data_IF_106564626800
#
_entry.id   IF_106564626800
#
_cell.length_a   1.000
_cell.length_b   1.000
_cell.length_c   1.000
_cell.angle_alpha   90.00
_cell.angle_beta   90.00
_cell.angle_gamma   90.00
#
_symmetry.space_group_name_H-M   'P 1'
#
loop_
_entity.id
_entity.type
_entity.pdbx_description
1 polymer ?
#
# COMPACT_ATOMS: atom_id res chain seq x y z
N UNK A 1 26.71 -5.02 13.16
CA UNK A 1 26.05 -5.21 12.26
C UNK A 1 27.10 -3.98 11.18
N UNK A 2 27.50 -4.40 10.03
CA UNK A 2 28.11 -3.65 8.89
C UNK A 2 27.53 -2.27 8.79
N UNK A 3 28.53 -1.11 8.52
CA UNK A 3 28.37 0.10 7.97
C UNK A 3 27.72 -0.05 7.19
N UNK A 4 27.84 -0.60 6.14
CA UNK A 4 26.78 -0.55 4.78
C UNK A 4 25.79 -0.97 4.46
N UNK A 5 25.39 -1.99 4.94
CA UNK A 5 24.36 -2.72 5.93
C UNK A 5 22.97 -1.68 6.55
N UNK A 6 24.01 -1.08 7.80
CA UNK A 6 22.96 -0.15 8.68
C UNK A 6 22.53 0.91 7.70
N UNK A 7 23.24 1.37 6.87
CA UNK A 7 23.03 2.52 5.71
C UNK A 7 21.33 2.27 5.22
N UNK A 8 21.73 1.07 4.36
CA UNK A 8 20.98 0.24 3.46
C UNK A 8 19.53 0.61 3.92
N UNK A 9 19.52 -0.24 5.64
CA UNK A 9 18.12 -0.54 5.98
C UNK A 9 17.64 0.76 6.74
N UNK A 10 18.37 1.80 6.84
CA UNK A 10 17.65 3.14 7.30
C UNK A 10 17.29 3.82 5.89
N UNK A 11 17.94 3.27 4.95
CA UNK A 11 17.40 3.79 3.07
C UNK A 11 16.41 3.19 2.96
N UNK A 12 16.06 1.93 3.32
CA UNK A 12 15.04 1.35 2.82
C UNK A 12 13.69 1.46 3.07
N UNK A 13 13.64 2.17 5.01
CA UNK A 13 12.70 2.49 6.01
C UNK A 13 12.66 4.22 5.33
N UNK A 14 13.41 4.86 4.60
CA UNK A 14 13.21 5.91 4.28
C UNK A 14 12.05 6.44 2.93
N UNK A 15 12.65 5.62 1.88
CA UNK A 15 12.18 5.20 0.83
C UNK A 15 10.95 4.29 0.86
N UNK A 16 10.30 3.48 1.68
CA UNK A 16 8.79 2.98 1.66
C UNK A 16 8.04 3.46 2.81
N UNK A 17 8.90 4.28 4.01
CA UNK A 17 7.53 5.20 4.74
C UNK A 17 7.71 6.10 4.12
N UNK A 18 5.95 6.57 2.96
CA UNK A 18 6.45 7.43 2.52
C UNK A 18 4.78 8.07 3.25
N UNK A 19 4.34 9.22 3.39
CA UNK A 19 3.13 10.11 3.79
C UNK A 19 2.16 9.77 1.95
N UNK A 20 0.98 9.08 2.21
CA UNK A 20 0.37 9.73 0.99
C UNK A 20 -1.35 9.90 1.30
N UNK A 21 -2.11 10.80 1.10
CA UNK A 21 -3.64 10.45 1.03
C UNK A 21 -4.35 9.49 -0.03
N UNK A 22 -5.39 9.01 0.85
CA UNK A 22 -6.21 8.24 -0.08
C UNK A 22 -4.91 6.68 -0.53
N UNK A 23 -6.30 6.39 -1.69
CA UNK A 23 -5.56 5.10 -1.99
C UNK A 23 -4.57 5.59 -3.23
N UNK A 24 -3.55 4.87 -3.01
CA UNK A 24 -2.25 5.85 -3.77
C UNK A 24 -2.37 5.54 -5.85
N UNK A 25 -3.26 4.11 -6.49
CA UNK A 25 -3.53 4.02 -7.76
C UNK A 25 -4.63 5.38 -8.30
N UNK A 26 -5.53 5.74 -7.61
CA UNK A 26 -6.52 6.67 -8.40
C UNK A 26 -5.33 7.94 -8.10
N UNK A 27 -4.69 8.12 -7.17
CA UNK A 27 -3.56 9.22 -6.84
C UNK A 27 -2.98 9.67 -7.81
N UNK A 28 -1.81 7.92 -8.25
CA UNK A 28 -1.38 8.22 -9.38
C UNK A 28 -1.98 8.37 -10.87
N UNK A 29 -3.06 8.23 -11.44
CA UNK A 29 -3.62 8.77 -12.44
C UNK A 29 -4.32 10.10 -12.20
N UNK A 30 -5.18 10.63 -11.17
CA UNK A 30 -4.52 12.24 -11.53
C UNK A 30 -3.80 12.89 -11.31
N UNK A 31 -2.50 12.10 -10.81
CA UNK A 31 -1.05 13.00 -11.08
C UNK A 31 -0.43 12.75 -12.21
N UNK A 32 -0.83 11.97 -12.78
CA UNK A 32 -0.58 11.97 -14.33
C UNK A 32 -1.31 12.56 -15.19
N UNK A 33 -2.83 12.54 -14.92
CA UNK A 33 -4.19 13.69 -15.51
C UNK A 33 -3.43 15.01 -15.43
N UNK A 34 -2.90 15.53 -14.53
CA UNK A 34 -2.52 16.62 -13.77
C UNK A 34 -1.20 17.29 -14.51
N UNK A 35 -0.13 16.20 -14.68
CA UNK A 35 1.10 16.61 -15.91
C UNK A 35 0.91 16.38 -17.05
N UNK A 36 -0.75 15.61 -17.60
CA UNK A 36 -0.72 16.24 -19.28
C UNK A 36 -1.31 17.43 -19.45
N UNK A 37 -2.40 17.35 -18.67
CA UNK A 37 -3.19 18.72 -18.34
C UNK A 37 -2.05 20.04 -18.49
N UNK A 38 -1.10 20.11 -17.18
CA UNK A 38 -0.09 21.00 -17.50
C UNK A 38 1.03 21.20 -18.88
N UNK A 39 1.85 19.71 -19.13
CA UNK A 39 2.30 19.84 -20.33
C UNK A 39 1.41 20.70 -21.58
N UNK A 40 -0.04 20.53 -21.80
CA UNK A 40 -1.13 20.98 -22.87
C UNK A 40 -1.11 22.31 -22.60
N UNK A 41 -1.26 22.94 -21.25
CA UNK A 41 -1.44 24.73 -20.91
C UNK A 41 -2.59 24.86 -21.49
N UNK A 42 -3.56 24.08 -21.23
CA UNK A 42 -5.11 24.35 -21.30
C UNK A 42 -5.79 23.34 -20.46
N UNK A 43 -7.93 23.73 -20.20
CA UNK A 43 -8.56 22.41 -19.89
C UNK A 43 -8.67 22.24 -21.46
N UNK A 44 -8.61 20.39 -21.28
CA UNK A 44 -8.88 19.28 -22.38
C UNK A 44 -10.30 19.23 -22.67
N UNK A 45 -10.32 19.30 -24.13
CA UNK A 45 -11.54 19.21 -24.97
C UNK A 45 -12.01 17.80 -25.02
N UNK A 46 -10.82 16.57 -25.04
CA UNK A 46 -10.60 14.79 -25.06
C UNK A 46 -9.80 14.57 -24.21
N UNK A 47 -9.88 13.11 -23.60
CA UNK A 47 -9.07 12.80 -22.60
C UNK A 47 -8.80 11.41 -22.78
N UNK A 48 -8.08 10.41 -22.94
CA UNK A 48 -7.59 9.39 -23.22
C UNK A 48 -6.98 8.80 -21.88
N UNK A 49 -7.42 7.85 -21.59
CA UNK A 49 -6.89 7.58 -20.59
C UNK A 49 -6.53 5.82 -20.26
N UNK A 50 -5.43 5.65 -21.11
CA UNK A 50 -4.86 3.91 -20.81
C UNK A 50 -4.08 3.33 -19.57
N UNK A 51 -4.65 2.27 -18.94
CA UNK A 51 -3.94 1.99 -17.43
C UNK A 51 -4.23 0.38 -17.80
N UNK A 52 -2.90 0.11 -17.28
CA UNK A 52 -2.84 -1.66 -16.84
C UNK A 52 -4.36 -2.21 -16.35
N UNK A 53 -4.39 -3.61 -16.19
CA UNK A 53 -5.42 -4.05 -15.83
C UNK A 53 -5.42 -4.46 -14.48
N UNK A 54 -4.38 -4.20 -14.05
CA UNK A 54 -3.86 -3.61 -12.03
C UNK A 54 -4.12 -2.25 -11.89
N UNK A 55 -3.96 -1.32 -12.37
CA UNK A 55 -4.81 -0.39 -12.23
C UNK A 55 -6.08 0.17 -12.39
N UNK A 56 -6.68 -0.67 -13.37
CA UNK A 56 -8.18 -0.65 -13.71
C UNK A 56 -8.52 -1.37 -12.45
N UNK A 57 -8.44 -2.42 -12.13
CA UNK A 57 -8.88 -3.68 -10.99
C UNK A 57 -8.53 -2.57 -9.25
N UNK A 58 -7.45 -1.78 -9.34
CA UNK A 58 -7.60 -0.97 -7.59
C UNK A 58 -8.15 -0.17 -8.19
N UNK A 59 -8.54 1.01 -8.89
CA UNK A 59 -9.19 1.73 -8.98
C UNK A 59 -10.54 2.07 -9.14
N UNK A 60 -11.14 0.92 -9.81
CA UNK A 60 -12.36 0.66 -10.19
C UNK A 60 -13.54 0.99 -9.26
N UNK A 61 -13.87 0.43 -8.04
CA UNK A 61 -14.32 0.75 -6.72
C UNK A 61 -14.25 1.72 -5.39
N UNK A 62 -12.72 2.51 -5.83
CA UNK A 62 -12.43 3.27 -4.72
C UNK A 62 -12.95 4.23 -4.96
N UNK A 63 -13.01 5.19 -3.86
CA UNK A 63 -13.08 6.79 -3.71
C UNK A 63 -11.91 7.69 -3.98
N UNK A 64 -11.81 8.62 -4.59
CA UNK A 64 -10.77 8.79 -4.93
C UNK A 64 -11.27 10.51 -4.24
N UNK A 65 -9.58 10.56 -3.23
CA UNK A 65 -9.52 11.42 -2.03
C UNK A 65 -10.12 13.46 -2.63
N UNK A 66 -10.50 13.62 -1.93
CA UNK A 66 -11.18 15.33 -2.26
C UNK A 66 -12.59 15.27 -3.03
N UNK A 67 -13.01 14.09 -3.71
CA UNK A 67 -13.90 14.83 -4.56
C UNK A 67 -15.44 14.18 -4.28
N UNK A 68 -15.42 14.69 -3.10
CA UNK A 68 -17.09 14.35 -2.64
C UNK A 68 -17.60 13.09 -2.51
N UNK A 69 -16.85 12.12 -2.36
CA UNK A 69 -17.11 10.50 -2.44
C UNK A 69 -17.08 9.70 -3.55
N UNK A 70 -16.90 10.39 -4.93
CA UNK A 70 -16.57 10.10 -6.51
C UNK A 70 -15.56 8.79 -6.80
N UNK A 71 -16.16 8.34 -7.61
CA UNK A 71 -15.34 6.91 -7.79
C UNK A 71 -14.69 6.19 -9.18
N UNK A 72 -13.84 5.84 -9.42
CA UNK A 72 -13.28 5.26 -10.82
C UNK A 72 -12.13 6.31 -11.41
N UNK A 73 -11.66 5.58 -11.85
CA UNK A 73 -11.06 5.97 -13.17
C UNK A 73 -10.96 7.76 -13.48
N UNK A 74 -12.50 7.36 -14.20
CA UNK A 74 -12.79 8.83 -14.72
C UNK A 74 -12.61 9.73 -14.51
N UNK A 75 -12.95 9.94 -12.63
CA UNK A 75 -13.21 10.61 -11.52
C UNK A 75 -11.77 10.87 -11.29
N UNK A 76 -10.91 10.04 -11.23
CA UNK A 76 -9.55 10.23 -10.85
C UNK A 76 -8.86 10.93 -11.77
N UNK A 77 -8.80 10.96 -13.19
CA UNK A 77 -8.88 11.90 -14.50
C UNK A 77 -8.83 12.98 -14.25
N UNK A 78 -10.37 13.29 -14.27
CA UNK A 78 -11.30 14.63 -13.86
C UNK A 78 -10.49 15.87 -12.95
N UNK A 79 -10.14 14.87 -11.81
CA UNK A 79 -9.90 15.75 -10.64
C UNK A 79 -8.77 16.60 -10.85
N UNK A 80 -7.49 15.28 -11.82
CA UNK A 80 -6.30 15.56 -11.77
C UNK A 80 -5.95 17.15 -13.06
N UNK A 81 -7.25 16.69 -13.68
CA UNK A 81 -7.08 17.35 -15.14
C UNK A 81 -7.64 18.89 -14.67
N UNK A 82 -8.89 18.97 -13.48
CA UNK A 82 -9.16 20.21 -13.05
C UNK A 82 -8.92 21.04 -11.84
N UNK A 83 -8.46 20.52 -11.04
CA UNK A 83 -7.95 20.99 -9.84
C UNK A 83 -6.46 20.36 -9.03
N UNK A 84 -5.74 19.27 -10.29
CA UNK A 84 -4.61 18.31 -9.72
C UNK A 84 -3.55 19.44 -9.29
N UNK A 85 -2.78 19.49 -8.37
CA UNK A 85 -1.26 20.24 -8.32
C UNK A 85 -0.35 19.21 -8.87
N UNK A 86 0.23 19.20 -9.89
CA UNK A 86 1.31 18.47 -10.64
C UNK A 86 2.80 18.28 -9.87
N UNK A 87 2.63 19.42 -8.73
CA UNK A 87 4.25 19.69 -8.40
C UNK A 87 3.97 18.73 -6.89
N UNK A 88 2.87 18.54 -6.34
CA UNK A 88 2.50 18.03 -5.47
C UNK A 88 2.49 16.49 -5.83
N UNK A 89 2.78 16.02 -6.51
CA UNK A 89 3.14 14.30 -7.12
C UNK A 89 1.74 13.85 -5.98
N UNK A 90 2.47 12.82 -4.91
CA UNK A 90 0.94 11.88 -4.17
C UNK A 90 0.40 12.96 -3.54
N UNK A 91 0.01 14.05 -3.09
CA UNK A 91 -0.59 15.17 -2.42
C UNK A 91 -0.83 16.23 -3.91
N UNK A 92 -1.38 15.55 -5.24
CA UNK A 92 -1.93 16.47 -6.51
C UNK A 92 -3.57 16.88 -5.85
N UNK A 93 -4.21 16.00 -5.05
CA UNK A 93 -5.69 16.46 -4.77
C UNK A 93 -5.91 16.85 -3.72
N UNK A 94 -4.57 17.34 -2.96
CA UNK A 94 -4.72 17.41 -1.27
C UNK A 94 -5.37 19.26 -1.37
N UNK A 95 -5.03 19.97 -2.59
CA UNK A 95 -5.63 21.45 -2.38
C UNK A 95 -6.65 21.70 -2.89
N UNK A 96 -8.33 20.52 -2.66
CA UNK A 96 -9.07 20.57 -3.58
C UNK A 96 -10.82 21.30 -2.85
N UNK A 97 -10.96 22.22 -3.66
CA UNK A 97 -11.73 23.20 -3.13
C UNK A 97 -13.14 22.52 -2.80
N UNK A 98 -14.12 22.98 -1.72
CA UNK A 98 -15.32 22.62 -2.11
C UNK A 98 -16.41 23.07 -3.78
N UNK A 99 -16.21 23.94 -4.20
CA UNK A 99 -16.21 24.85 -5.17
C UNK A 99 -15.53 23.92 -6.50
N UNK A 100 -14.68 23.02 -6.32
CA UNK A 100 -13.52 22.45 -7.48
C UNK A 100 -13.96 20.82 -7.45
N UNK A 101 -14.79 20.28 -6.37
CA UNK A 101 -15.07 19.08 -5.97
C UNK A 101 -16.78 19.03 -7.46
N UNK A 102 -17.87 20.43 -7.44
CA UNK A 102 -18.22 20.88 -8.13
C UNK A 102 -18.43 20.75 -9.37
N UNK A 103 -17.06 21.78 -9.76
CA UNK A 103 -16.24 21.42 -11.18
C UNK A 103 -15.98 20.07 -11.91
N UNK A 104 -15.03 19.44 -10.65
CA UNK A 104 -14.87 17.98 -10.88
C UNK A 104 -16.05 16.66 -11.73
N UNK A 105 -17.22 17.20 -11.09
CA UNK A 105 -18.14 16.28 -11.21
C UNK A 105 -18.99 16.57 -12.42
N UNK A 106 -18.86 18.38 -12.69
CA UNK A 106 -19.12 18.81 -14.26
C UNK A 106 -18.47 18.69 -15.29
N UNK A 107 -17.08 18.28 -15.21
CA UNK A 107 -16.25 17.96 -15.93
C UNK A 107 -16.36 16.64 -16.20
N UNK A 108 -16.60 15.84 -15.34
CA UNK A 108 -16.39 14.05 -16.00
C UNK A 108 -18.02 13.76 -16.34
N UNK A 109 -18.89 14.50 -16.22
CA UNK A 109 -20.39 14.61 -16.87
C UNK A 109 -20.17 15.01 -18.62
N UNK A 110 -19.15 15.59 -18.71
CA UNK A 110 -19.27 15.72 -19.86
C UNK A 110 -19.17 14.59 -21.03
N UNK A 111 -18.69 13.66 -20.46
CA UNK A 111 -18.40 12.18 -21.06
C UNK A 111 -17.11 11.91 -21.88
N UNK A 112 -16.09 12.95 -21.71
CA UNK A 112 -15.51 12.94 -22.68
C UNK A 112 -13.89 12.62 -22.02
N UNK A 113 -14.09 12.24 -20.98
CA UNK A 113 -12.88 10.82 -20.51
C UNK A 113 -13.26 9.62 -20.86
N UNK A 114 -11.93 8.78 -21.73
CA UNK A 114 -12.57 7.81 -22.37
C UNK A 114 -11.05 6.95 -21.49
N UNK A 115 -11.61 5.57 -20.98
CA UNK A 115 -10.87 4.55 -20.15
C UNK A 115 -10.46 3.68 -21.03
N UNK A 116 -9.17 3.68 -21.22
CA UNK A 116 -8.77 2.06 -22.22
C UNK A 116 -8.27 0.75 -21.57
N UNK A 117 -8.13 -0.23 -21.76
CA UNK A 117 -6.66 -1.07 -21.25
C UNK A 117 -5.50 -0.77 -22.07
N UNK A 118 -4.62 -0.71 -21.18
CA UNK A 118 -3.23 -0.31 -21.93
C UNK A 118 -2.56 -1.86 -22.39
N UNK A 119 -1.90 -1.47 -23.49
CA UNK A 119 -1.80 -2.20 -24.62
C UNK A 119 -0.31 -2.87 -24.44
N UNK A 120 0.32 -1.91 -23.21
CA UNK A 120 1.65 -2.47 -22.85
C UNK A 120 1.54 -3.50 -21.60
N UNK A 121 2.69 -4.45 -21.81
CA UNK A 121 2.92 -5.72 -20.46
C UNK A 121 3.22 -5.09 -19.29
N UNK A 122 3.18 -4.06 -18.68
CA UNK A 122 3.24 -3.58 -17.35
C UNK A 122 2.27 -3.84 -16.43
N UNK A 123 3.19 -3.89 -15.40
CA UNK A 123 2.04 -4.41 -14.23
C UNK A 123 1.41 -3.43 -13.58
N UNK A 124 1.95 -2.17 -13.89
CA UNK A 124 1.85 -0.45 -13.43
C UNK A 124 2.13 0.24 -14.57
N UNK A 125 1.31 0.37 -15.32
CA UNK A 125 1.06 2.00 -16.34
C UNK A 125 -0.33 2.99 -16.19
N UNK A 126 0.17 3.22 -16.35
CA UNK A 126 -1.17 4.87 -16.51
C UNK A 126 -0.41 5.84 -17.69
N UNK A 127 -1.02 5.63 -19.08
CA UNK A 127 -0.71 7.03 -20.23
C UNK A 127 -1.92 7.74 -20.11
N UNK A 128 -1.70 9.22 -19.98
CA UNK A 128 -2.98 10.21 -20.60
C UNK A 128 -2.90 10.91 -21.59
N UNK A 129 -3.35 10.50 -22.14
CA UNK A 129 -3.42 12.05 -23.87
C UNK A 129 -4.39 12.78 -23.64
N UNK A 130 -4.30 13.60 -24.20
CA UNK A 130 -5.44 15.06 -23.81
C UNK A 130 -4.75 16.05 -25.02
N UNK A 131 -6.28 16.54 -25.54
CA UNK A 131 -6.55 17.21 -26.92
C UNK A 131 -7.36 18.72 -26.18
N UNK A 132 -6.69 19.65 -26.69
CA UNK A 132 -7.65 21.55 -26.38
C UNK A 132 -6.56 22.40 -27.29
N UNK A 133 -7.77 23.05 -27.43
CA UNK A 133 -6.91 24.36 -27.97
C UNK A 133 -6.27 24.47 -29.52
N UNK A 134 -6.13 23.42 -30.26
CA UNK A 134 -5.45 23.00 -31.37
C UNK A 134 -4.69 22.36 -30.86
N UNK A 135 -3.85 22.14 -29.61
CA UNK A 135 -3.06 21.20 -29.07
C UNK A 135 -2.97 19.56 -28.50
N UNK A 136 -2.01 18.90 -28.53
CA UNK A 136 -1.89 17.70 -27.84
C UNK A 136 -0.87 17.70 -26.41
N UNK A 137 -1.45 17.07 -25.83
CA UNK A 137 0.04 16.38 -24.72
C UNK A 137 -0.58 14.95 -24.43
N UNK A 138 0.77 14.52 -23.78
CA UNK A 138 1.01 13.35 -23.86
C UNK A 138 1.92 13.01 -21.99
N UNK A 139 0.98 12.38 -21.06
CA UNK A 139 1.98 11.92 -19.89
C UNK A 139 1.69 10.47 -19.64
N UNK A 140 3.14 9.80 -19.33
CA UNK A 140 3.33 8.14 -18.82
C UNK A 140 4.04 7.78 -17.66
N UNK A 141 3.35 7.46 -16.72
CA UNK A 141 3.97 7.07 -15.42
C UNK A 141 3.81 5.35 -15.50
N UNK A 142 4.84 4.88 -15.16
CA UNK A 142 5.42 3.30 -15.70
C UNK A 142 5.89 2.60 -14.24
N UNK A 143 5.81 1.44 -13.74
CA UNK A 143 6.63 0.85 -12.80
C UNK A 143 6.26 1.37 -11.21
N UNK A 144 6.30 2.69 -11.01
CA UNK A 144 5.16 3.04 -9.85
C UNK A 144 4.57 4.20 -10.05
N UNK A 145 4.21 4.60 -9.00
CA UNK A 145 3.27 5.86 -8.65
C UNK A 145 3.54 7.20 -9.16
N UNK A 146 5.17 7.42 -9.19
CA UNK A 146 5.36 8.61 -8.88
C UNK A 146 6.31 9.15 -10.38
N UNK A 147 6.90 7.68 -10.76
CA UNK A 147 7.76 7.47 -12.09
C UNK A 147 7.52 7.74 -13.70
N UNK A 148 7.55 8.93 -13.87
CA UNK A 148 7.32 10.13 -15.44
C UNK A 148 8.14 9.17 -15.94
N UNK A 149 7.54 8.57 -16.85
CA UNK A 149 8.48 8.14 -17.70
C UNK A 149 8.54 8.90 -19.32
N UNK A 150 7.62 9.63 -19.71
CA UNK A 150 7.43 10.33 -20.43
C UNK A 150 6.02 11.92 -20.42
N UNK A 151 6.96 12.23 -21.12
CA UNK A 151 6.18 13.55 -21.71
C UNK A 151 6.24 13.91 -23.06
N UNK A 152 4.99 14.16 -23.59
CA UNK A 152 5.29 14.84 -24.89
C UNK A 152 3.91 16.19 -24.88
N UNK A 153 4.71 17.11 -26.13
CA UNK A 153 3.65 18.19 -26.22
C UNK A 153 3.61 18.29 -28.05
N UNK A 154 2.21 18.36 -28.84
CA UNK A 154 2.31 18.69 -30.20
C UNK A 154 3.42 17.35 -30.99
N UNK A 155 3.72 16.36 -30.12
CA UNK A 155 4.94 15.39 -30.91
C UNK A 155 6.01 15.34 -30.59
N UNK A 156 6.42 16.28 -29.98
CA UNK A 156 7.79 17.16 -29.68
C UNK A 156 7.78 16.11 -27.98
N UNK A 157 9.24 15.13 -28.18
CA UNK A 157 8.86 14.52 -26.69
C UNK A 157 10.04 15.44 -25.86
N UNK A 158 9.34 15.69 -24.19
CA UNK A 158 9.84 16.62 -23.63
C UNK A 158 10.74 16.05 -22.21
N UNK A 159 10.30 14.93 -22.21
CA UNK A 159 10.72 13.40 -20.95
C UNK A 159 10.74 11.96 -22.25
N UNK A 160 11.56 11.67 -21.80
CA UNK A 160 12.01 10.24 -22.21
C UNK A 160 12.84 9.48 -21.10
N UNK A 161 12.34 8.69 -20.20
CA UNK A 161 13.34 8.10 -19.38
C UNK A 161 12.74 6.48 -19.59
N UNK A 162 13.47 5.42 -20.23
CA UNK A 162 12.85 4.19 -20.36
C UNK A 162 12.94 3.20 -19.29
N UNK A 163 11.35 3.20 -19.12
CA UNK A 163 11.16 1.90 -17.79
C UNK A 163 10.92 0.34 -18.57
N UNK A 164 12.18 -0.39 -17.66
CA UNK A 164 11.77 -1.81 -18.26
C UNK A 164 10.75 -2.66 -17.29
N UNK A 165 10.60 -3.85 -18.12
CA UNK A 165 9.37 -4.62 -18.10
C UNK A 165 9.93 -5.09 -15.86
N UNK A 166 10.82 -4.99 -15.75
CA UNK A 166 11.42 -5.26 -14.37
C UNK A 166 11.08 -4.35 -13.44
N UNK A 167 10.32 -3.36 -13.94
CA UNK A 167 9.72 -1.54 -12.78
C UNK A 167 11.46 -1.35 -12.99
N UNK A 168 11.31 -0.28 -12.55
CA UNK A 168 12.34 0.88 -11.42
C UNK A 168 13.18 -0.19 -10.55
N UNK A 169 14.15 0.22 -10.65
CA UNK A 169 15.31 -0.33 -9.59
C UNK A 169 14.71 0.58 -8.88
N UNK A 170 14.73 -0.75 -7.02
CA UNK A 170 14.23 -0.04 -6.09
C UNK A 170 16.15 1.12 -5.98
N UNK A 171 15.96 1.85 -5.34
CA UNK A 171 17.51 2.58 -4.82
C UNK A 171 18.15 2.05 -4.04
N UNK A 172 17.63 1.14 -3.27
CA UNK A 172 17.86 0.16 -2.26
C UNK A 172 17.93 -0.77 -2.40
N UNK A 173 18.82 -1.57 -2.16
CA UNK A 173 19.31 -2.82 -2.05
C UNK A 173 18.60 -4.10 -1.25
N UNK A 174 17.45 -4.25 -1.59
CA UNK A 174 16.86 -5.32 -0.58
C UNK A 174 17.01 -6.62 -0.51
N UNK A 175 18.13 -7.45 -1.35
CA UNK A 175 18.26 -8.62 -1.46
C UNK A 175 19.21 -8.87 0.10
N UNK A 176 19.51 -7.51 0.23
CA UNK A 176 20.58 -7.76 1.93
C UNK A 176 19.97 -8.01 2.96
N UNK A 177 18.22 -7.87 2.98
CA UNK A 177 17.23 -7.98 3.71
C UNK A 177 17.10 -9.60 4.07
N UNK A 178 17.31 -10.17 5.69
CA UNK A 178 16.95 -11.09 6.67
C UNK A 178 16.19 -10.92 7.55
N UNK A 179 15.58 -11.57 8.20
CA UNK A 179 15.04 -11.90 9.20
C UNK A 179 15.86 -11.84 10.28
N UNK A 180 17.15 -12.59 10.17
CA UNK A 180 18.02 -12.34 11.34
C UNK A 180 18.97 -10.94 11.30
N UNK A 181 19.09 -10.32 10.32
CA UNK A 181 19.89 -8.88 10.04
C UNK A 181 18.55 -7.63 10.44
N UNK A 182 17.53 -7.86 10.56
CA UNK A 182 16.38 -7.15 10.62
C UNK A 182 16.06 -7.10 12.36
N UNK A 183 16.40 -8.51 12.82
CA UNK A 183 16.20 -8.19 14.35
C UNK A 183 17.34 -7.35 14.78
N UNK A 184 19.26 -8.09 14.02
CA UNK A 184 19.88 -7.42 14.76
C UNK A 184 19.93 -5.72 14.35
N UNK A 185 19.71 -5.09 13.29
CA UNK A 185 19.36 -4.20 12.99
C UNK A 185 18.34 -3.38 14.05
N UNK A 186 17.52 -3.85 14.64
CA UNK A 186 16.25 -3.19 15.66
C UNK A 186 16.89 -3.27 16.81
N UNK A 187 18.03 -4.39 17.23
CA UNK A 187 18.39 -4.13 18.38
C UNK A 187 19.79 -2.95 18.51
N UNK A 188 20.73 -2.56 17.03
CA UNK A 188 21.73 -1.61 17.33
C UNK A 188 21.45 -0.18 16.59
N UNK A 189 20.17 -0.12 16.21
CA UNK A 189 19.85 1.38 15.63
C UNK A 189 19.23 2.30 16.60
N UNK A 190 20.58 3.58 15.86
CA UNK A 190 20.15 4.64 16.42
C UNK A 190 18.65 5.43 16.00
N UNK A 191 17.77 6.09 17.19
CA UNK A 191 16.94 6.08 17.01
C UNK A 191 16.55 7.24 16.34
N UNK A 192 17.59 8.15 16.74
CA UNK A 192 17.57 9.61 15.87
C UNK A 192 17.42 9.29 14.45
N UNK A 193 18.03 8.19 13.78
CA UNK A 193 18.07 7.83 12.37
C UNK A 193 16.85 7.16 11.34
N UNK A 194 16.33 6.45 12.62
CA UNK A 194 14.54 6.25 12.13
C UNK A 194 13.43 7.10 12.51
N UNK A 195 13.31 7.76 13.55
CA UNK A 195 12.72 8.15 14.41
C UNK A 195 11.50 9.28 13.50
N UNK A 196 12.29 10.24 12.58
CA UNK A 196 11.43 11.15 11.54
C UNK A 196 10.50 9.86 11.04
N UNK A 197 10.61 8.89 10.46
CA UNK A 197 9.78 8.15 9.36
C UNK A 197 8.73 7.70 10.22
N UNK A 198 9.19 7.13 11.21
CA UNK A 198 8.54 6.35 11.75
C UNK A 198 7.56 6.72 13.06
N UNK A 199 8.14 8.05 13.68
CA UNK A 199 6.97 9.21 14.83
C UNK A 199 5.86 9.41 12.91
N UNK A 200 6.15 9.61 12.44
CA UNK A 200 5.34 10.64 11.03
C UNK A 200 4.40 8.87 10.85
N UNK A 201 5.04 7.82 10.49
CA UNK A 201 3.77 6.88 10.88
C UNK A 201 3.05 6.58 11.79
N UNK A 202 3.09 6.84 13.20
CA UNK A 202 2.84 6.64 14.77
C UNK A 202 1.48 7.72 14.30
N UNK A 203 1.53 8.97 14.14
CA UNK A 203 0.91 10.18 13.77
C UNK A 203 -0.25 9.74 12.77
N UNK A 204 0.46 9.89 11.66
CA UNK A 204 -0.67 10.07 10.58
C UNK A 204 -1.36 8.41 10.91
N UNK A 205 -1.12 7.20 10.86
CA UNK A 205 -2.05 6.23 11.24
C UNK A 205 -2.62 5.89 12.19
N UNK A 206 -2.12 6.57 13.50
CA UNK A 206 -3.15 6.52 15.01
C UNK A 206 -3.79 7.45 14.33
N UNK A 207 -3.96 8.11 13.57
CA UNK A 207 -5.15 9.67 13.63
C UNK A 207 -6.22 9.42 12.81
N UNK A 208 -6.21 8.52 11.70
CA UNK A 208 -6.99 8.03 10.37
C UNK A 208 -7.50 6.89 11.05
N UNK A 209 -7.03 5.74 11.93
CA UNK A 209 -7.63 4.71 12.88
C UNK A 209 -8.45 5.64 13.81
N UNK A 210 -8.47 6.02 14.77
CA UNK A 210 -9.38 6.59 15.68
C UNK A 210 -10.81 7.51 14.71
N UNK A 211 -10.08 8.51 13.26
CA UNK A 211 -11.29 8.98 12.37
C UNK A 211 -12.04 7.67 11.73
N UNK A 212 -11.70 6.71 11.69
CA UNK A 212 -12.36 5.02 11.52
C UNK A 212 -13.21 4.54 12.50
N UNK A 213 -12.09 4.85 13.49
CA UNK A 213 -13.32 4.38 14.78
C UNK A 213 -14.73 5.32 15.12
N UNK A 214 -14.31 6.47 14.95
CA UNK A 214 -15.04 7.45 15.27
C UNK A 214 -16.33 7.76 14.69
N UNK A 215 -15.94 7.85 13.29
CA UNK A 215 -16.94 7.98 11.86
C UNK A 215 -17.76 7.15 11.42
N UNK A 216 -18.53 7.44 10.48
CA UNK A 216 -19.28 6.44 9.61
C UNK A 216 -18.29 6.03 8.35
N UNK A 217 -17.44 5.03 8.34
CA UNK A 217 -16.50 5.09 7.20
C UNK A 217 -16.74 3.21 6.52
N UNK A 218 -17.52 3.27 4.82
CA UNK A 218 -17.45 1.78 4.54
C UNK A 218 -18.30 1.17 5.52
N UNK A 219 -17.75 -0.62 5.78
CA UNK A 219 -18.77 -1.34 6.54
C UNK A 219 -18.58 -1.34 7.82
N UNK A 220 -17.97 -0.05 8.96
CA UNK A 220 -17.42 -0.12 9.78
C UNK A 220 -17.10 -1.37 10.59
N UNK A 221 -15.64 -2.52 9.98
CA UNK A 221 -15.72 -3.29 10.07
C UNK A 221 -14.73 -3.42 11.98
N UNK A 222 -13.73 -2.13 11.87
CA UNK A 222 -13.18 -1.54 13.27
C UNK A 222 -14.13 -1.87 14.19
N UNK A 223 -15.09 -0.86 13.82
CA UNK A 223 -16.28 -0.54 15.30
C UNK A 223 -17.18 -2.49 15.61
N UNK A 224 -17.39 -2.88 14.77
CA UNK A 224 -17.93 -4.29 14.28
C UNK A 224 -16.90 -5.10 15.73
N UNK A 225 -15.80 -5.17 15.08
CA UNK A 225 -14.98 -5.80 15.82
C UNK A 225 -15.18 -5.91 17.37
N UNK A 226 -14.76 -4.30 18.19
CA UNK A 226 -14.77 -4.30 19.24
C UNK A 226 -16.18 -4.40 19.64
N UNK A 227 -17.57 -4.08 19.39
CA UNK A 227 -19.01 -4.04 20.06
C UNK A 227 -18.93 -5.94 19.68
N UNK A 228 -18.58 -6.48 18.91
CA UNK A 228 -18.98 -8.04 18.86
C UNK A 228 -17.72 -8.80 19.74
N UNK A 229 -16.21 -8.93 20.20
CA UNK A 229 -15.73 -9.36 20.02
C UNK A 229 -15.30 -8.81 21.95
N UNK A 230 -15.77 -7.36 22.09
CA UNK A 230 -15.30 -6.82 22.83
C UNK A 230 -13.45 -5.92 22.82
N UNK A 231 -13.44 -5.09 23.99
CA UNK A 231 -11.73 -4.27 23.97
C UNK A 231 -10.99 -4.73 24.38
N UNK A 232 -10.40 -6.29 24.24
CA UNK A 232 -9.43 -6.57 24.48
C UNK A 232 -8.33 -5.84 23.57
N UNK A 233 -6.82 -5.96 24.51
CA UNK A 233 -5.51 -5.54 23.56
C UNK A 233 -5.92 -6.18 22.09
N UNK A 234 -5.97 -7.99 21.94
CA UNK A 234 -5.42 -8.38 20.54
C UNK A 234 -6.88 -8.16 19.69
N UNK A 235 -8.37 -7.34 20.24
CA UNK A 235 -9.08 -7.37 19.24
C UNK A 235 -9.10 -5.37 19.11
N UNK A 236 -8.62 -5.04 20.38
CA UNK A 236 -8.15 -3.20 19.71
C UNK A 236 -7.44 -3.62 18.52
N UNK A 237 -5.89 -4.36 18.19
CA UNK A 237 -5.15 -4.10 17.87
C UNK A 237 -5.60 -4.62 16.08
N UNK A 238 -6.66 -5.59 15.76
CA UNK A 238 -7.04 -5.40 14.59
C UNK A 238 -8.46 -4.67 14.51
N UNK A 239 -8.66 -3.85 15.25
CA UNK A 239 -9.87 -3.15 15.04
C UNK A 239 -9.49 -1.78 14.70
N UNK A 240 -8.65 -1.74 15.07
CA UNK A 240 -7.99 -0.07 14.74
C UNK A 240 -7.19 -0.25 13.21
N UNK A 241 -6.21 -1.19 13.16
CA UNK A 241 -5.73 -1.07 11.22
C UNK A 241 -6.98 -1.66 10.73
N UNK A 242 -8.18 -2.38 10.92
CA UNK A 242 -9.04 -2.15 10.28
C UNK A 242 -10.01 -0.53 10.14
N UNK A 243 -10.06 0.21 11.05
CA UNK A 243 -11.00 1.28 11.18
C UNK A 243 -9.59 2.07 9.83
N UNK A 244 -8.61 2.19 10.22
CA UNK A 244 -7.89 2.98 9.72
C UNK A 244 -8.12 2.53 8.27
N UNK A 245 -8.26 1.69 7.61
CA UNK A 245 -8.59 1.05 6.03
C UNK A 245 -9.79 1.50 5.80
N UNK A 246 -11.13 1.62 6.76
CA UNK A 246 -12.51 1.72 6.75
C UNK A 246 -12.25 3.54 6.36
N UNK A 247 -12.08 4.11 6.94
CA UNK A 247 -11.58 5.15 6.31
C UNK A 247 -10.87 5.60 5.13
N UNK A 248 -10.16 4.93 5.38
CA UNK A 248 -8.73 5.30 4.19
C UNK A 248 -9.44 4.67 2.65
N UNK A 249 -10.30 3.50 3.01
CA UNK A 249 -11.00 3.64 1.52
C UNK A 249 -12.26 3.94 1.27
N UNK A 250 -12.59 4.97 1.76
CA UNK A 250 -13.93 5.56 1.57
C UNK A 250 -13.83 6.73 1.63
N UNK A 251 -12.54 7.30 1.75
CA UNK A 251 -12.71 9.23 1.47
C UNK A 251 -12.10 9.88 2.31
N UNK A 252 -11.51 9.24 3.39
CA UNK A 252 -11.02 9.76 4.70
C UNK A 252 -9.63 10.70 4.16
N UNK A 253 -9.83 11.74 4.24
CA UNK A 253 -8.92 12.99 3.71
C UNK A 253 -7.92 13.09 4.76
N UNK A 254 -7.20 12.69 5.76
CA UNK A 254 -6.36 11.97 6.59
C UNK A 254 -5.32 11.58 6.41
N UNK A 255 -3.84 11.85 6.25
CA UNK A 255 -2.60 11.01 5.63
C UNK A 255 -2.35 9.67 6.38
N UNK A 256 -1.91 8.46 5.66
CA UNK A 256 -1.43 7.33 6.33
C UNK A 256 0.01 7.25 5.47
N UNK A 257 0.92 6.77 6.46
CA UNK A 257 2.30 6.33 5.63
C UNK A 257 2.09 5.02 5.90
N UNK A 258 2.81 4.75 4.32
CA UNK A 258 2.76 4.04 3.70
C UNK A 258 3.33 2.49 3.62
N UNK A 259 3.53 1.33 3.34
CA UNK A 259 4.53 0.65 3.32
C UNK A 259 4.12 0.00 2.45
N UNK A 260 5.64 -0.50 1.53
CA UNK A 260 5.90 -1.15 0.31
C UNK A 260 4.78 -0.75 -1.02
N UNK A 261 4.43 0.37 -0.80
CA UNK A 261 3.34 1.24 -1.83
C UNK A 261 2.04 1.15 -1.71
N UNK A 262 2.00 0.98 -0.22
CA UNK A 262 0.33 0.61 0.05
C UNK A 262 -0.08 0.88 1.42
N UNK A 263 -0.93 1.87 1.87
CA UNK A 263 -1.22 2.65 3.10
C UNK A 263 -1.73 1.32 3.83
N UNK A 264 -2.77 0.49 3.30
CA UNK A 264 -3.28 -0.70 4.09
C UNK A 264 -2.35 -1.54 4.48
N UNK A 265 -1.28 -1.53 3.90
CA UNK A 265 0.11 -2.34 4.78
C UNK A 265 0.83 -1.77 5.14
N UNK A 266 0.96 -0.25 5.60
CA UNK A 266 1.23 0.70 6.47
C UNK A 266 0.44 0.55 7.99
N UNK A 267 -0.62 0.96 7.58
CA UNK A 267 -1.92 0.58 8.93
C UNK A 267 -1.62 -0.87 9.76
N UNK A 268 -1.66 -1.98 8.47
CA UNK A 268 -1.21 -3.23 9.13
C UNK A 268 -0.50 -3.63 10.03
N UNK A 269 0.66 -2.92 9.08
CA UNK A 269 2.11 -3.01 9.77
C UNK A 269 2.39 -2.58 11.36
N UNK A 270 2.03 -1.01 11.25
CA UNK A 270 2.22 -0.18 12.78
C UNK A 270 1.06 -0.20 13.54
N UNK A 271 -0.08 -0.18 13.27
CA UNK A 271 -1.36 -0.09 14.64
C UNK A 271 -1.41 -1.25 15.35
N UNK A 272 -1.57 -2.36 14.90
CA UNK A 272 -1.16 -3.46 16.19
C UNK A 272 0.05 -3.34 16.99
N UNK A 273 1.48 -3.07 16.26
CA UNK A 273 2.48 -3.06 17.52
C UNK A 273 2.11 -1.69 18.41
N UNK A 274 1.75 -0.23 17.63
CA UNK A 274 1.27 0.55 18.56
C UNK A 274 0.27 0.30 19.58
N UNK A 275 -0.51 -0.28 19.57
CA UNK A 275 -1.33 -1.04 20.47
C UNK A 275 -1.09 -1.48 21.33
N UNK A 276 -0.19 -3.02 21.13
CA UNK A 276 0.49 -3.47 22.27
C UNK A 276 1.56 -3.04 22.76
N UNK A 277 2.22 -1.61 22.43
CA UNK A 277 3.35 -1.32 22.93
C UNK A 277 2.26 -0.44 24.03
N UNK A 278 1.14 0.56 23.59
CA UNK A 278 0.57 1.32 24.57
C UNK A 278 0.00 0.28 26.15
N UNK A 279 -0.08 -0.74 25.19
CA UNK A 279 -0.94 -1.76 26.76
C UNK A 279 0.09 -2.61 27.46
N UNK A 280 1.53 -2.44 27.13
CA UNK A 280 2.58 -2.78 27.77
C UNK A 280 2.53 -1.48 28.52
N UNK A 281 2.96 -0.64 27.99
CA UNK A 281 3.24 0.80 29.12
C UNK A 281 4.93 1.11 28.30
N UNK A 282 5.39 0.67 27.22
CA UNK A 282 6.15 0.43 26.33
C UNK A 282 6.92 1.74 26.48
N UNK A 283 8.50 2.29 26.15
CA UNK A 283 9.05 3.47 26.29
C UNK A 283 8.89 3.63 24.58
N UNK A 284 9.28 4.58 24.03
CA UNK A 284 9.39 5.11 22.71
C UNK A 284 10.29 4.38 22.23
N UNK A 285 11.23 4.48 22.65
CA UNK A 285 12.73 3.71 22.38
C UNK A 285 12.20 2.53 21.77
N UNK A 286 11.60 1.66 22.46
CA UNK A 286 10.79 -0.07 22.50
C UNK A 286 10.10 -0.13 21.45
N UNK A 287 9.20 1.36 21.22
CA UNK A 287 8.20 0.96 20.15
C UNK A 287 8.41 1.23 18.59
N UNK A 288 9.40 2.16 18.98
CA UNK A 288 10.06 2.43 17.26
C UNK A 288 11.69 1.35 16.92
N UNK A 289 11.83 0.74 18.04
CA UNK A 289 12.45 -0.88 17.66
C UNK A 289 11.88 -1.77 17.03
N UNK A 290 10.79 -1.89 18.35
CA UNK A 290 9.68 -2.96 17.22
C UNK A 290 8.95 -2.66 16.07
N UNK A 291 8.72 -1.30 15.68
CA UNK A 291 8.31 -0.47 14.52
C UNK A 291 9.28 -0.95 13.13
N UNK A 292 10.81 -0.88 13.50
CA UNK A 292 11.78 -1.35 12.72
C UNK A 292 11.40 -2.80 12.31
N UNK A 293 11.22 -3.70 13.02
CA UNK A 293 10.92 -4.73 13.05
C UNK A 293 9.87 -5.53 11.43
N UNK A 294 8.68 -4.71 12.57
CA UNK A 294 7.47 -4.91 11.78
C UNK A 294 7.57 -4.59 10.23
N UNK A 295 8.05 -3.30 10.12
CA UNK A 295 8.16 -2.49 8.97
C UNK A 295 8.83 -3.12 7.89
N UNK A 296 10.20 -3.72 8.34
CA UNK A 296 11.49 -4.44 7.74
C UNK A 296 11.17 -5.41 6.96
N UNK A 297 10.19 -6.44 8.24
CA UNK A 297 9.78 -7.82 8.07
C UNK A 297 8.91 -7.60 6.75
N UNK A 298 7.66 -6.80 7.06
CA UNK A 298 6.58 -6.76 5.55
C UNK A 298 7.23 -6.31 4.58
N UNK A 299 8.53 -5.31 4.24
CA UNK A 299 9.27 -4.81 3.00
C UNK A 299 9.66 -6.30 2.59
N UNK A 300 10.65 -7.21 3.59
CA UNK A 300 11.22 -8.25 3.01
C UNK A 300 10.08 -9.42 2.64
N UNK A 301 8.96 -9.81 3.15
CA UNK A 301 7.95 -10.20 2.49
C UNK A 301 7.66 -10.27 1.55
N UNK A 302 7.14 -8.64 1.03
CA UNK A 302 6.51 -8.11 -0.20
C UNK A 302 7.81 -8.03 -0.61
N UNK A 303 8.87 -7.44 -0.85
CA UNK A 303 9.59 -8.32 -2.16
C UNK A 303 9.92 -9.27 -2.74
N UNK A 304 9.47 -10.36 -2.21
CA UNK A 304 9.06 -11.82 -3.42
C UNK A 304 8.09 -11.54 -3.84
N UNK A 305 7.31 -11.53 -3.05
CA UNK A 305 5.40 -10.99 -3.70
C UNK A 305 5.51 -10.08 -4.79
N UNK A 306 5.90 -9.00 -5.15
CA UNK A 306 5.83 -8.12 -6.47
C UNK A 306 5.00 -6.74 -5.65
N UNK A 307 5.42 -5.83 -6.72
CA UNK A 307 4.10 -4.49 -6.13
C UNK A 307 3.03 -4.71 -6.08
N UNK A 308 2.41 -5.05 -7.32
CA UNK A 308 0.98 -5.72 -7.84
C UNK A 308 0.90 -7.01 -7.63
N UNK A 309 -0.18 -8.04 -7.17
CA UNK A 309 -0.16 -8.94 -7.39
C UNK A 309 -2.00 -9.59 -6.85
N UNK A 310 -2.04 -10.67 -7.19
CA UNK A 310 -3.72 -11.28 -6.67
C UNK A 310 -3.20 -11.77 -5.32
N UNK A 311 -1.88 -11.96 -4.76
CA UNK A 311 -1.26 -12.04 -3.51
C UNK A 311 -1.70 -10.65 -2.48
N UNK A 312 -2.60 -10.42 -1.43
CA UNK A 312 -2.56 -9.61 -0.56
C UNK A 312 -1.87 -9.47 0.05
N UNK A 313 -0.97 -8.11 0.07
CA UNK A 313 -0.21 -7.56 0.82
C UNK A 313 -0.58 -7.31 2.17
N UNK A 314 -1.88 -7.03 2.45
CA UNK A 314 -2.23 -7.00 3.81
C UNK A 314 -1.38 -8.42 4.64
N UNK A 315 -1.84 -9.67 4.46
CA UNK A 315 -0.74 -10.76 4.59
C UNK A 315 0.77 -10.48 5.13
N UNK A 316 1.80 -10.14 4.42
CA UNK A 316 3.00 -9.72 4.60
C UNK A 316 2.97 -8.72 5.86
N UNK A 317 1.95 -7.49 5.59
CA UNK A 317 1.68 -6.74 6.93
C UNK A 317 1.46 -7.62 8.03
N UNK A 318 0.45 -8.41 7.76
CA UNK A 318 -0.06 -9.31 9.26
C UNK A 318 1.13 -9.58 9.99
N UNK A 319 1.99 -10.32 9.21
CA UNK A 319 3.08 -11.16 9.68
C UNK A 319 4.38 -10.79 10.17
N UNK A 320 4.50 -8.83 9.76
CA UNK A 320 5.55 -8.21 10.22
C UNK A 320 4.75 -7.45 11.38
N UNK A 321 3.05 -7.29 11.44
CA UNK A 321 2.63 -6.96 13.20
C UNK A 321 3.13 -7.91 14.00
N UNK A 322 2.56 -8.92 13.94
CA UNK A 322 2.97 -10.06 14.76
C UNK A 322 4.27 -10.32 15.11
N UNK A 323 5.17 -9.93 14.09
CA UNK A 323 7.16 -10.09 14.38
C UNK A 323 7.12 -8.99 15.28
N UNK A 324 6.49 -7.85 15.02
CA UNK A 324 6.66 -6.67 15.99
C UNK A 324 6.72 -6.77 17.19
N UNK A 325 4.97 -7.45 17.73
CA UNK A 325 4.59 -7.27 18.98
C UNK A 325 5.26 -8.75 19.12
N UNK A 326 6.24 -9.81 18.67
CA UNK A 326 6.61 -10.50 19.20
C UNK A 326 8.12 -9.91 19.71
N UNK A 327 8.66 -8.96 19.05
CA UNK A 327 9.89 -8.30 19.24
C UNK A 327 9.60 -7.14 21.08
N UNK A 328 8.44 -6.73 21.05
CA UNK A 328 8.04 -6.09 22.10
C UNK A 328 7.49 -6.87 23.34
N UNK A 329 7.68 -8.17 23.06
CA UNK A 329 7.62 -9.09 24.28
C UNK A 329 8.80 -9.90 24.05
N UNK A 330 9.71 -9.44 24.25
CA UNK A 330 11.23 -10.00 23.91
C UNK A 330 11.65 -11.01 23.18
N UNK A 331 11.15 -11.35 22.26
CA UNK A 331 11.29 -11.88 21.37
C UNK A 331 12.77 -11.61 20.59
N UNK A 332 13.16 -12.52 19.53
CA UNK A 332 14.26 -12.33 18.99
C UNK A 332 14.12 -13.04 17.87
N UNK A 333 15.23 -13.44 17.13
CA UNK A 333 15.21 -13.93 15.84
C UNK A 333 14.71 -15.58 15.63
N UNK A 334 14.99 -15.93 16.36
CA UNK A 334 14.42 -17.78 17.13
C UNK A 334 12.57 -17.60 16.66
N UNK A 335 12.62 -16.72 17.97
CA UNK A 335 10.91 -16.42 18.40
C UNK A 335 10.11 -16.16 17.02
N UNK A 336 10.94 -14.72 16.42
CA UNK A 336 10.38 -14.04 14.94
C UNK A 336 10.35 -14.27 14.20
N UNK A 337 11.00 -15.68 13.87
CA UNK A 337 11.13 -16.59 12.70
C UNK A 337 10.10 -17.41 12.91
N UNK A 338 9.89 -18.23 14.02
CA UNK A 338 8.85 -19.04 13.93
C UNK A 338 7.05 -18.31 14.20
N UNK A 339 7.13 -17.21 14.45
CA UNK A 339 5.84 -16.20 14.46
C UNK A 339 5.50 -16.22 12.80
N UNK A 340 6.44 -15.52 12.20
CA UNK A 340 6.60 -15.42 10.65
C UNK A 340 6.05 -16.84 9.67
N UNK A 341 6.58 -17.81 10.10
CA UNK A 341 6.28 -18.67 9.46
C UNK A 341 5.07 -19.34 10.09
N UNK A 342 4.86 -19.10 11.32
CA UNK A 342 3.41 -19.57 11.80
C UNK A 342 2.11 -18.56 10.72
N UNK A 343 2.70 -17.54 10.88
CA UNK A 343 1.50 -16.80 9.91
C UNK A 343 1.86 -16.66 8.79
N UNK A 344 2.78 -16.91 7.80
CA UNK A 344 2.68 -17.00 6.60
C UNK A 344 1.67 -18.27 6.25
N UNK A 345 1.81 -19.58 7.06
CA UNK A 345 1.30 -20.43 6.99
C UNK A 345 -0.53 -20.59 7.01
N UNK A 346 -0.95 -19.74 8.02
CA UNK A 346 -2.47 -19.72 8.35
C UNK A 346 -3.00 -18.90 7.10
N UNK A 347 -2.40 -18.01 6.69
CA UNK A 347 -3.01 -16.44 5.74
C UNK A 347 -2.44 -16.93 4.61
N UNK A 348 -1.84 -18.02 3.93
CA UNK A 348 -1.09 -17.79 2.39
C UNK A 348 -1.99 -18.23 1.59
N UNK A 349 -3.03 -17.49 1.18
CA UNK A 349 -4.27 -17.70 0.06
C UNK A 349 -5.28 -16.72 0.35
N UNK A 350 -4.99 -15.60 1.09
CA UNK A 350 -5.86 -14.46 0.59
C UNK A 350 -5.89 -13.64 -0.96
N UNK A 351 -6.93 -13.43 -1.93
CA UNK A 351 -6.20 -13.10 -2.61
C UNK A 351 -6.88 -11.37 -2.54
N UNK A 352 -6.04 -10.69 -3.34
CA UNK A 352 -6.31 -9.28 -3.83
C UNK A 352 -6.74 -9.19 -4.88
N UNK A 353 -8.04 -8.63 -4.32
CA UNK A 353 -8.89 -8.19 -6.17
C UNK A 353 -9.53 -6.85 -6.10
N UNK A 354 -8.48 -6.10 -5.75
CA UNK A 354 -8.50 -4.35 -5.63
C UNK A 354 -8.73 -3.70 -4.57
N UNK A 355 -8.66 -2.22 -4.64
CA UNK A 355 -8.92 -1.61 -3.00
C UNK A 355 -10.52 -1.23 -3.15
N UNK A 356 -10.94 -1.24 -1.68
CA UNK A 356 -12.64 -1.44 -1.66
C UNK A 356 -12.78 -1.60 -0.21
N UNK A 357 -14.03 -1.14 0.19
CA UNK A 357 -14.28 -1.49 1.76
C UNK A 357 -14.24 -2.96 2.30
N UNK A 358 -13.94 -3.81 1.53
CA UNK A 358 -13.40 -5.38 2.22
C UNK A 358 -12.16 -5.17 2.53
N UNK A 359 -11.37 -4.23 2.04
CA UNK A 359 -10.06 -4.51 2.74
C UNK A 359 -10.29 -4.74 3.93
N UNK A 360 -10.56 -4.01 5.03
CA UNK A 360 -10.49 -3.65 6.01
C UNK A 360 -10.68 -4.80 6.89
N UNK A 361 -11.86 -5.74 6.95
CA UNK A 361 -11.83 -7.37 6.58
C UNK A 361 -10.85 -8.15 6.65
N UNK A 362 -9.84 -8.05 5.38
CA UNK A 362 -8.84 -8.67 4.95
C UNK A 362 -7.52 -8.57 5.98
N UNK A 363 -7.60 -6.84 6.42
CA UNK A 363 -6.69 -6.61 6.98
C UNK A 363 -6.39 -7.34 9.00
N UNK A 364 -8.03 -7.27 9.20
CA UNK A 364 -8.28 -7.91 10.24
C UNK A 364 -8.11 -9.47 10.32
N UNK A 365 -8.29 -10.32 9.88
CA UNK A 365 -7.70 -11.59 9.38
C UNK A 365 -5.95 -11.39 9.10
N UNK A 366 -5.65 -10.72 8.73
CA UNK A 366 -3.98 -10.83 8.64
C UNK A 366 -3.30 -10.35 9.69
N UNK A 367 -4.17 -9.86 10.38
CA UNK A 367 -3.73 -8.84 12.07
C UNK A 367 -3.49 -10.12 12.73
N UNK A 368 -5.02 -10.72 12.65
CA UNK A 368 -5.54 -12.21 13.61
C UNK A 368 -4.46 -13.35 13.44
N UNK A 369 -3.94 -13.75 11.70
CA UNK A 369 -2.91 -14.40 11.44
C UNK A 369 -1.55 -14.57 12.15
N UNK A 370 -1.15 -13.13 12.24
CA UNK A 370 0.24 -12.38 12.88
C UNK A 370 0.10 -12.68 13.87
N UNK A 371 -0.57 -12.54 14.74
CA UNK A 371 -0.81 -12.46 16.33
C UNK A 371 -0.86 -14.16 16.72
N UNK A 372 -1.75 -15.15 15.88
CA UNK A 372 -1.88 -16.29 16.41
C UNK A 372 -0.68 -17.06 16.15
N UNK A 373 0.20 -16.29 15.46
CA UNK A 373 1.63 -17.02 15.14
C UNK A 373 2.36 -17.08 15.85
N UNK A 374 2.53 -15.45 16.27
CA UNK A 374 2.97 -14.94 17.87
C UNK A 374 2.33 -15.93 19.19
N UNK A 375 1.14 -16.44 19.61
CA UNK A 375 0.26 -16.81 20.38
C UNK A 375 1.55 -18.19 20.31
N UNK A 376 1.17 -18.82 19.42
CA UNK A 376 1.51 -20.32 19.01
C UNK A 376 3.37 -20.47 19.33
N UNK A 377 4.14 -19.63 18.83
CA UNK A 377 5.33 -19.89 19.63
C UNK A 377 5.53 -19.03 20.93
N UNK A 378 4.63 -18.78 21.93
CA UNK A 378 4.52 -18.40 23.15
C UNK A 378 4.18 -19.41 23.93
N UNK A 379 3.45 -20.25 23.14
CA UNK A 379 2.97 -21.75 23.63
C UNK A 379 4.43 -23.27 22.77
N UNK A 380 4.96 -22.55 22.59
CA UNK A 380 5.99 -23.41 21.35
C UNK A 380 5.39 -24.35 20.69
N UNK A 381 4.48 -23.87 20.39
CA UNK A 381 3.92 -24.61 18.72
C UNK A 381 4.06 -23.74 17.91
N UNK A 382 4.45 -24.92 16.66
CA UNK A 382 4.90 -24.17 15.16
C UNK A 382 4.97 -25.41 14.29
N UNK A 383 4.48 -24.69 13.00
CA UNK A 383 4.62 -25.61 12.03
C UNK A 383 5.89 -25.62 11.96
N UNK A 384 6.02 -26.98 11.23
CA UNK A 384 7.14 -27.97 10.22
C UNK A 384 7.54 -27.93 9.08
N UNK A 385 8.84 -27.83 9.14
CA UNK A 385 9.15 -27.75 7.55
C UNK A 385 8.88 -29.28 6.91
N UNK A 386 7.99 -29.40 5.88
CA UNK A 386 7.48 -30.18 5.46
C UNK A 386 5.35 -29.79 5.18
N UNK A 387 5.61 -29.40 6.17
CA UNK A 387 3.54 -28.84 5.99
C UNK A 387 3.22 -27.81 4.74
N UNK A 388 2.76 -28.55 4.05
CA UNK A 388 2.83 -27.81 3.03
C UNK A 388 4.08 -27.01 2.36
N UNK A 389 3.64 -25.74 2.09
CA UNK A 389 4.71 -24.48 1.69
C UNK A 389 5.91 -23.96 2.59
N UNK A 390 5.57 -24.62 3.96
CA UNK A 390 6.38 -24.32 4.90
C UNK A 390 7.60 -25.05 4.79
N UNK A 391 8.93 -24.72 4.82
CA UNK A 391 9.98 -25.52 4.49
C UNK A 391 10.98 -25.54 5.82
N UNK A 392 12.25 -25.98 5.63
CA UNK A 392 13.28 -25.42 6.87
C UNK A 392 13.56 -24.36 6.36
N UNK A 393 13.54 -23.09 7.76
CA UNK A 393 14.20 -22.12 7.81
C UNK A 393 13.33 -20.84 7.49
N UNK A 394 13.10 -19.81 8.17
CA UNK A 394 12.66 -18.73 7.73
C UNK A 394 12.62 -17.87 6.30
N UNK A 395 13.42 -17.87 5.66
CA UNK A 395 13.89 -17.66 4.67
C UNK A 395 13.62 -18.12 3.89
N UNK A 396 13.55 -19.52 3.33
CA UNK A 396 13.08 -20.76 2.37
C UNK A 396 11.50 -20.86 2.50
N UNK A 397 11.24 -20.44 3.51
CA UNK A 397 9.27 -20.44 3.09
C UNK A 397 9.49 -18.80 2.98
N UNK A 398 9.97 -17.70 3.17
CA UNK A 398 9.02 -16.61 2.68
C UNK A 398 9.36 -16.62 0.95
N UNK A 399 10.87 -17.07 0.33
CA UNK A 399 11.25 -17.38 -0.83
C UNK A 399 9.71 -18.28 -1.68
N UNK A 400 9.23 -19.39 -0.70
CA UNK A 400 8.46 -20.36 -1.47
C UNK A 400 7.16 -18.85 -1.42
N UNK A 401 6.56 -18.53 -0.54
CA UNK A 401 5.42 -17.53 -0.81
C UNK A 401 5.39 -16.57 -1.79
N UNK A 402 6.90 -16.03 -1.98
CA UNK A 402 7.23 -15.11 -3.06
C UNK A 402 6.79 -15.91 -4.62
N UNK A 403 7.56 -16.60 -4.79
CA UNK A 403 7.45 -17.73 -6.07
C UNK A 403 5.88 -17.65 -6.33
N UNK A 404 5.50 -18.61 -4.90
CA UNK A 404 3.42 -18.82 -4.96
C UNK A 404 3.17 -17.51 -5.75
N UNK A 405 3.47 -16.66 -4.69
CA UNK A 405 2.58 -15.05 -5.23
C UNK A 405 3.11 -14.29 -6.86
N UNK A 406 4.30 -14.61 -7.15
CA UNK A 406 4.77 -13.59 -8.37
C UNK A 406 4.57 -14.59 -9.53
N UNK A 407 4.61 -15.96 -8.99
CA UNK A 407 4.55 -17.18 -10.66
C UNK A 407 3.24 -17.53 -10.24
N UNK A 408 3.04 -18.50 -9.51
CA UNK A 408 1.51 -19.03 -9.34
C UNK A 408 0.17 -18.51 -9.24
N UNK A 409 -0.02 -17.16 -8.21
CA UNK A 409 -0.85 -16.14 -9.25
C UNK A 409 -1.40 -15.32 -9.99
N UNK A 410 -0.42 -15.72 -11.35
CA UNK A 410 -0.41 -14.68 -12.52
C UNK A 410 -1.59 -15.17 -12.99
N UNK A 411 -2.43 -16.17 -13.01
CA UNK A 411 -3.13 -16.88 -14.08
C UNK A 411 -4.73 -16.77 -12.83
N UNK A 412 -4.07 -16.34 -11.71
CA UNK A 412 -5.52 -15.89 -10.52
C UNK A 412 -5.65 -14.19 -10.66
N UNK A 413 -4.58 -13.50 -10.87
CA UNK A 413 -4.99 -12.13 -10.91
C UNK A 413 -5.24 -12.05 -12.35
N UNK A 414 -5.15 -12.71 -13.59
CA UNK A 414 -5.68 -12.49 -14.85
C UNK A 414 -7.00 -12.40 -15.00
N UNK A 415 -8.03 -13.64 -13.87
CA UNK A 415 -9.22 -14.24 -13.71
C UNK A 415 -9.75 -13.42 -13.24
N UNK A 416 -9.20 -12.49 -11.88
CA UNK A 416 -9.86 -11.50 -11.08
C UNK A 416 -10.18 -10.37 -11.99
N UNK A 417 -9.35 -9.91 -13.38
CA UNK A 417 -9.32 -8.50 -14.03
C UNK A 417 -10.48 -9.06 -15.01
N UNK A 418 -10.51 -10.27 -15.76
CA UNK A 418 -11.35 -10.55 -16.49
C UNK A 418 -12.97 -10.36 -15.51
N UNK A 419 -13.16 -11.19 -14.95
CA UNK A 419 -14.31 -11.28 -13.82
C UNK A 419 -14.71 -9.78 -13.58
N UNK A 420 -13.83 -8.81 -13.07
CA UNK A 420 -13.79 -7.36 -12.99
C UNK A 420 -14.29 -6.24 -14.04
N UNK A 421 -14.30 -7.07 -15.24
CA UNK A 421 -14.59 -6.30 -16.72
C UNK A 421 -15.10 -6.64 -17.36
N UNK A 422 -15.58 -8.12 -17.55
CA UNK A 422 -16.65 -8.84 -18.29
C UNK A 422 -17.87 -8.12 -17.82
N UNK A 423 -18.10 -7.29 -16.68
CA UNK A 423 -19.23 -6.55 -17.00
C UNK A 423 -19.64 -5.56 -17.34
N UNK A 424 -18.85 -4.60 -17.91
CA UNK A 424 -18.50 -3.39 -18.57
C UNK A 424 -18.34 -3.10 -19.68
N UNK A 425 -19.60 -4.11 -20.58
CA UNK A 425 -19.87 -4.05 -21.61
C UNK A 425 -21.26 -3.66 -22.09
#
# INVERSE_FOLDING_TARGET
MEDKIYSEYCAILAEELQPAMGCTEPIAVAYCAALARKTLGCLPEDVQVYASANIIKNVKSVVVPNTGGQRGLPVAAAAGIVAGDADAKLQVLAGITPEQVEEIAAYEKRGIVHVHPSDKDFIFDIQVRVSGGGHTAFAEIAGFHTNVIRLERDGEVLLDHPCTEEGPKHATDRILLTVERIVEFADAVKIEDVKPVLQRQIDCNTAIAKEGLRGQWGANIGRILLESYGDSTHNRAKAWAAAGSDARMNGCELPVVINSGSGNQGLTASLPVIIYARALGSTREELYRALVVSNLVTIHLKTGIGSLSAYCGATAAGCGAGAGVCYLHGGRYKEIAHTIVNAVAIDSGMICDGAKASCAAKIASAVEAGLLGWKMQQHHSQFYGGDGIVVKGVENTIRNVGTLASEGMRETDRTIIRLMTSGMC
#
